data_IF_225062047163
#
_entry.id   IF_225062047163
#
_cell.length_a   1.000
_cell.length_b   1.000
_cell.length_c   1.000
_cell.angle_alpha   90.00
_cell.angle_beta   90.00
_cell.angle_gamma   90.00
#
_symmetry.space_group_name_H-M   'P 1'
#
loop_
_entity.id
_entity.type
_entity.pdbx_description
1 polymer ?
#
# COMPACT_ATOMS: atom_id res chain seq x y z
N UNK A 1 74.45 14.91 -17.44
CA UNK A 1 73.09 14.26 -18.37
C UNK A 1 72.75 13.21 -17.84
N UNK A 2 71.72 13.02 -16.07
CA UNK A 2 70.94 14.13 -16.58
C UNK A 2 69.99 14.02 -17.57
N UNK A 3 68.73 13.65 -16.85
CA UNK A 3 67.78 13.12 -16.31
C UNK A 3 66.96 12.59 -16.90
N UNK A 4 65.45 11.81 -16.02
CA UNK A 4 64.61 10.94 -16.13
C UNK A 4 64.41 9.86 -15.57
N UNK A 5 64.43 9.92 -13.75
CA UNK A 5 63.07 8.83 -13.71
C UNK A 5 63.20 9.39 -11.80
N UNK A 6 62.08 10.07 -11.50
CA UNK A 6 61.80 10.44 -10.65
C UNK A 6 61.21 11.20 -10.14
N UNK A 7 59.41 11.49 -10.59
CA UNK A 7 58.61 11.81 -9.48
C UNK A 7 56.92 11.65 -9.87
N UNK A 8 56.52 10.68 -9.45
CA UNK A 8 54.96 9.96 -9.56
C UNK A 8 54.25 9.89 -8.40
N UNK A 9 53.94 11.08 -7.94
CA UNK A 9 53.04 11.52 -6.38
C UNK A 9 52.56 12.62 -6.29
N UNK A 10 51.77 12.81 -5.88
CA UNK A 10 50.74 14.04 -5.98
C UNK A 10 50.01 14.84 -7.29
N UNK A 11 49.01 14.12 -7.76
CA UNK A 11 47.77 14.32 -8.06
C UNK A 11 46.43 14.11 -7.04
N UNK A 12 46.04 15.10 -6.62
CA UNK A 12 44.58 15.39 -5.70
C UNK A 12 43.12 15.05 -6.55
N UNK A 13 42.41 14.44 -5.58
CA UNK A 13 41.00 14.04 -6.06
C UNK A 13 40.33 15.44 -5.97
N UNK A 14 39.67 15.82 -6.98
CA UNK A 14 39.16 16.85 -6.73
C UNK A 14 37.18 15.97 -6.92
N UNK A 15 36.68 16.33 -5.59
CA UNK A 15 35.14 15.71 -5.20
C UNK A 15 34.72 16.57 -6.35
N UNK A 16 33.43 16.28 -6.93
CA UNK A 16 31.94 16.69 -7.94
C UNK A 16 31.26 17.56 -6.81
N UNK A 17 30.70 18.90 -7.45
CA UNK A 17 30.18 19.32 -6.41
C UNK A 17 28.19 18.97 -5.82
N UNK A 18 27.88 19.30 -5.09
CA UNK A 18 25.88 18.90 -4.83
C UNK A 18 25.66 20.20 -5.71
N UNK A 19 23.92 19.68 -6.18
CA UNK A 19 23.62 20.65 -6.93
C UNK A 19 23.11 21.48 -5.66
N UNK A 20 23.05 22.58 -6.39
CA UNK A 20 22.29 24.18 -5.66
C UNK A 20 21.15 24.03 -4.88
N UNK A 21 21.01 24.11 -4.13
CA UNK A 21 19.81 24.51 -3.41
C UNK A 21 19.32 25.92 -2.90
N UNK A 22 18.65 26.52 -4.16
CA UNK A 22 18.05 27.61 -4.14
C UNK A 22 17.07 28.01 -3.01
N UNK A 23 17.85 28.54 -1.90
CA UNK A 23 16.91 28.74 -0.43
C UNK A 23 16.91 30.12 -0.64
N UNK A 24 16.44 30.85 -2.24
CA UNK A 24 15.93 31.92 -2.23
C UNK A 24 14.62 32.45 -0.98
N UNK A 25 14.58 34.10 -0.31
CA UNK A 25 14.02 34.15 0.82
C UNK A 25 12.28 34.29 0.14
N UNK A 26 12.31 34.34 -1.19
CA UNK A 26 11.26 34.53 -1.56
C UNK A 26 9.71 33.25 -1.66
N UNK A 27 11.09 31.83 -1.74
CA UNK A 27 10.15 30.92 -1.90
C UNK A 27 9.72 30.20 -0.59
N UNK A 28 10.52 30.46 0.20
CA UNK A 28 10.41 30.63 1.30
C UNK A 28 9.32 31.21 2.43
N UNK A 29 9.34 32.41 1.85
CA UNK A 29 7.92 33.38 1.86
C UNK A 29 7.11 32.47 1.61
N UNK A 30 6.95 32.69 0.46
CA UNK A 30 5.32 31.66 -0.38
C UNK A 30 5.47 30.39 0.19
N UNK A 31 6.17 29.90 0.91
CA UNK A 31 5.53 28.21 1.60
C UNK A 31 5.09 28.79 2.90
N UNK A 32 6.13 29.81 3.71
CA UNK A 32 5.23 29.86 4.66
C UNK A 32 3.84 30.30 4.61
N UNK A 33 3.41 31.62 3.63
CA UNK A 33 2.42 32.14 3.63
C UNK A 33 1.54 30.86 2.90
N UNK A 34 1.70 30.23 2.59
CA UNK A 34 0.92 28.67 1.83
C UNK A 34 0.09 28.03 3.35
N UNK A 35 1.65 27.80 4.18
CA UNK A 35 0.73 27.14 5.05
C UNK A 35 -0.05 27.84 6.13
N UNK A 36 0.41 29.12 6.37
CA UNK A 36 -0.86 30.07 7.15
C UNK A 36 -2.23 29.75 6.69
N UNK A 37 -2.56 29.43 5.03
CA UNK A 37 -3.88 29.46 4.79
C UNK A 37 -4.57 27.58 5.16
N UNK A 38 -3.69 26.75 5.70
CA UNK A 38 -4.05 25.64 6.13
C UNK A 38 -3.75 26.13 7.65
N UNK A 39 -3.82 27.01 8.57
CA UNK A 39 -3.45 26.58 9.74
C UNK A 39 -4.88 26.45 10.27
N UNK A 40 -5.04 25.78 10.96
CA UNK A 40 -6.22 25.59 12.01
C UNK A 40 -6.55 26.44 12.78
N UNK A 41 -7.62 27.21 12.61
CA UNK A 41 -7.94 28.45 13.51
C UNK A 41 -8.88 27.39 14.62
N UNK A 42 -8.87 27.28 15.55
CA UNK A 42 -9.66 26.39 16.74
C UNK A 42 -10.20 27.38 16.92
N UNK A 43 -12.02 27.04 16.72
CA UNK A 43 -12.72 28.20 16.93
C UNK A 43 -13.20 28.33 18.98
N UNK A 44 -12.60 29.46 19.29
CA UNK A 44 -13.20 29.83 20.52
C UNK A 44 -14.88 29.46 20.88
N UNK A 45 -15.20 28.42 22.08
CA UNK A 45 -16.07 28.74 23.24
C UNK A 45 -15.97 28.61 24.10
N UNK A 46 -16.25 29.48 25.29
CA UNK A 46 -16.30 30.04 26.36
C UNK A 46 -16.45 29.16 27.18
N UNK A 47 -15.40 28.86 28.74
CA UNK A 47 -15.72 28.55 29.88
C UNK A 47 -16.78 27.30 30.55
N UNK A 48 -16.11 26.65 31.32
CA UNK A 48 -15.76 27.36 32.62
C UNK A 48 -15.16 26.38 33.50
N UNK A 49 -14.04 26.88 34.28
CA UNK A 49 -13.77 26.31 35.87
C UNK A 49 -13.82 24.81 35.99
N UNK A 50 -12.19 24.23 36.34
CA UNK A 50 -12.03 23.50 37.63
C UNK A 50 -10.65 23.84 38.15
N UNK A 51 -10.44 24.66 39.43
CA UNK A 51 -9.39 24.99 39.54
C UNK A 51 -8.55 23.96 40.93
N UNK A 52 -7.28 23.55 40.84
CA UNK A 52 -6.45 23.26 42.44
C UNK A 52 -6.46 21.83 42.62
N UNK A 53 -5.62 21.30 43.86
CA UNK A 53 -4.13 21.84 43.39
C UNK A 53 -3.13 20.63 43.30
N UNK A 54 -1.82 21.20 43.54
CA UNK A 54 -0.33 20.78 43.60
C UNK A 54 -0.05 19.28 44.55
N UNK A 55 1.26 19.14 44.04
CA UNK A 55 2.53 18.37 44.80
C UNK A 55 3.55 17.78 44.02
N UNK A 56 4.45 18.10 44.20
CA UNK A 56 6.01 17.84 43.94
C UNK A 56 6.05 16.02 43.72
N UNK A 57 7.19 15.81 43.09
CA UNK A 57 8.08 15.31 43.80
C UNK A 57 9.44 15.06 42.47
N UNK A 58 10.64 15.99 42.46
CA UNK A 58 11.79 15.25 41.74
C UNK A 58 12.08 14.74 42.06
N UNK A 59 12.84 13.63 41.23
CA UNK A 59 14.01 12.80 41.49
C UNK A 59 14.91 12.40 40.45
N UNK A 60 16.30 13.43 40.26
CA UNK A 60 17.53 12.76 39.45
C UNK A 60 17.97 11.49 39.61
N UNK A 61 17.98 10.50 39.21
CA UNK A 61 19.18 9.11 39.10
C UNK A 61 19.52 9.18 37.65
N UNK A 62 20.96 9.37 37.62
CA UNK A 62 21.70 8.92 36.30
C UNK A 62 22.14 7.43 36.32
N UNK A 63 21.97 7.27 34.94
CA UNK A 63 23.30 6.06 34.50
C UNK A 63 23.31 4.93 35.17
N UNK A 64 22.98 4.23 34.08
CA UNK A 64 23.73 2.62 33.98
C UNK A 64 23.41 2.32 32.71
N UNK A 65 24.74 2.03 31.85
CA UNK A 65 24.87 1.33 30.74
C UNK A 65 24.99 -0.51 31.15
N UNK A 66 25.05 -1.17 30.54
CA UNK A 66 26.03 -1.79 29.71
C UNK A 66 26.14 -2.33 28.47
N UNK A 67 27.56 -2.60 28.00
CA UNK A 67 28.61 -2.89 27.15
C UNK A 67 27.57 -4.46 26.46
N UNK A 68 27.65 -4.13 25.22
CA UNK A 68 28.34 -5.20 24.20
C UNK A 68 28.25 -6.68 24.50
N UNK A 69 27.55 -7.26 24.00
CA UNK A 69 27.08 -8.42 23.40
C UNK A 69 27.45 -9.06 22.24
N UNK A 70 28.36 -10.32 22.21
CA UNK A 70 28.88 -10.77 20.60
C UNK A 70 28.21 -11.29 19.73
N UNK A 71 28.47 -11.18 18.76
CA UNK A 71 27.73 -11.98 17.32
C UNK A 71 28.17 -13.36 17.91
N UNK A 72 26.47 -14.35 17.27
CA UNK A 72 26.41 -15.42 16.81
C UNK A 72 25.36 -15.30 15.51
N UNK A 73 26.55 -15.94 14.28
CA UNK A 73 25.88 -16.16 12.86
C UNK A 73 25.23 -17.73 12.97
N UNK A 74 23.93 -17.64 12.60
CA UNK A 74 23.98 -19.31 12.59
C UNK A 74 23.24 -18.97 10.86
N UNK A 75 23.85 -19.78 10.55
CA UNK A 75 23.54 -20.78 8.89
C UNK A 75 22.03 -21.40 9.18
N UNK A 76 21.21 -20.72 8.08
CA UNK A 76 19.90 -21.96 8.05
C UNK A 76 20.39 -22.28 6.30
N UNK A 77 21.03 -23.46 6.58
CA UNK A 77 20.34 -24.36 5.09
C UNK A 77 19.35 -23.88 4.43
N UNK A 78 19.52 -23.65 3.50
CA UNK A 78 18.40 -23.89 2.38
C UNK A 78 18.50 -25.32 1.15
N UNK A 79 17.97 -26.27 2.11
CA UNK A 79 17.61 -27.64 1.12
C UNK A 79 16.40 -28.34 2.09
N UNK A 80 14.85 -27.76 1.41
CA UNK A 80 14.19 -29.40 1.83
C UNK A 80 12.69 -28.72 1.57
N UNK A 81 12.76 -28.60 0.15
CA UNK A 81 11.21 -28.45 -0.11
C UNK A 81 10.55 -30.11 -0.49
N UNK A 82 10.00 -30.82 -0.13
CA UNK A 82 8.90 -31.64 -0.62
C UNK A 82 7.44 -31.91 0.26
N UNK A 83 6.80 -31.93 -0.74
CA UNK A 83 5.73 -31.90 0.02
C UNK A 83 4.89 -32.68 1.04
N UNK A 84 4.57 -32.74 2.33
CA UNK A 84 3.63 -33.33 2.96
C UNK A 84 2.62 -32.82 2.85
N UNK A 85 1.51 -34.04 2.10
CA UNK A 85 0.06 -34.18 2.12
C UNK A 85 -0.28 -34.09 3.67
N UNK A 86 -1.39 -32.94 3.54
CA UNK A 86 -2.30 -33.15 4.85
C UNK A 86 -3.72 -33.47 4.43
N UNK A 87 -4.37 -34.10 5.46
CA UNK A 87 -5.92 -34.52 4.83
C UNK A 87 -6.75 -33.88 4.89
N UNK A 88 -7.51 -34.00 3.57
CA UNK A 88 -9.20 -33.32 2.95
C UNK A 88 -10.10 -33.45 4.43
N UNK A 89 -10.26 -32.53 5.16
CA UNK A 89 -11.60 -32.23 5.38
C UNK A 89 -13.35 -32.21 4.60
N UNK A 90 -13.85 -33.29 4.35
CA UNK A 90 -15.09 -33.01 3.55
C UNK A 90 -16.36 -32.68 3.94
N UNK A 91 -16.90 -31.85 4.16
CA UNK A 91 -18.07 -31.00 4.78
C UNK A 91 -19.65 -32.00 4.86
N UNK A 92 -20.07 -32.29 5.88
CA UNK A 92 -21.36 -32.87 6.29
C UNK A 92 -22.45 -31.97 5.78
N UNK A 93 -23.53 -32.56 4.97
CA UNK A 93 -25.18 -32.11 4.56
C UNK A 93 -25.65 -32.52 5.46
N UNK A 94 -26.53 -32.01 5.87
CA UNK A 94 -27.28 -32.34 6.27
C UNK A 94 -28.96 -32.23 5.20
N UNK A 95 -29.05 -34.19 5.13
CA UNK A 95 -30.41 -33.96 4.27
C UNK A 95 -31.44 -34.96 5.44
N UNK A 96 -32.24 -34.67 4.92
CA UNK A 96 -33.90 -35.30 5.34
C UNK A 96 -34.09 -36.61 5.20
N UNK A 97 -34.97 -37.26 6.53
CA UNK A 97 -35.10 -38.84 5.86
C UNK A 97 -36.33 -39.04 6.23
N UNK A 98 -36.74 -39.17 4.77
CA UNK A 98 -38.09 -40.03 4.75
C UNK A 98 -37.75 -41.53 4.83
N UNK A 99 -38.94 -42.13 5.65
CA UNK A 99 -39.03 -43.56 6.13
C UNK A 99 -38.91 -44.92 5.18
N UNK A 100 -38.67 -45.71 5.26
CA UNK A 100 -39.95 -46.96 5.31
C UNK A 100 -39.27 -48.12 5.98
N UNK A 101 -40.18 -49.36 6.36
CA UNK A 101 -39.82 -49.98 7.40
C UNK A 101 -39.01 -51.48 7.19
N UNK A 102 -39.31 -52.37 8.53
CA UNK A 102 -39.02 -53.70 8.73
C UNK A 102 -37.46 -54.16 8.75
N UNK A 103 -37.00 -55.33 9.88
CA UNK A 103 -37.91 -56.23 10.46
C UNK A 103 -36.98 -56.39 11.68
N UNK A 104 -37.78 -57.20 12.26
CA UNK A 104 -36.81 -58.21 13.59
C UNK A 104 -36.33 -58.08 14.38
N UNK A 105 -37.14 -58.46 15.43
CA UNK A 105 -36.51 -58.05 17.06
C UNK A 105 -36.31 -59.95 17.53
N UNK A 106 -35.63 -59.60 18.66
CA UNK A 106 -35.44 -61.03 19.99
C UNK A 106 -34.12 -61.79 19.54
N UNK A 107 -33.29 -62.33 20.57
CA UNK A 107 -33.60 -62.35 21.82
C UNK A 107 -32.00 -62.14 22.36
N UNK A 108 -31.76 -62.18 23.94
CA UNK A 108 -32.04 -63.07 25.10
C UNK A 108 -30.28 -63.13 25.24
N UNK A 109 -29.96 -62.93 26.74
CA UNK A 109 -29.05 -62.91 27.49
C UNK A 109 -28.18 -62.89 28.16
N UNK A 110 -27.47 -62.30 29.63
CA UNK A 110 -27.03 -63.10 30.16
C UNK A 110 -24.95 -62.85 30.38
N UNK A 111 -25.27 -61.86 31.52
CA UNK A 111 -24.28 -62.37 32.80
C UNK A 111 -22.56 -62.19 32.64
N UNK A 112 -21.64 -61.33 33.80
CA UNK A 112 -20.63 -61.69 34.67
C UNK A 112 -19.77 -61.39 33.60
N UNK A 113 -18.64 -61.07 34.10
CA UNK A 113 -18.13 -60.66 35.69
C UNK A 113 -16.48 -59.58 35.29
N UNK A 114 -16.68 -59.04 37.09
CA UNK A 114 -15.36 -58.71 36.96
C UNK A 114 -14.77 -57.54 36.50
N UNK A 115 -13.66 -56.55 36.96
CA UNK A 115 -12.86 -56.42 38.35
C UNK A 115 -13.15 -54.81 38.92
N UNK A 116 -13.06 -54.43 40.29
CA UNK A 116 -12.90 -53.05 40.72
C UNK A 116 -11.22 -52.54 40.20
N UNK A 117 -11.09 -51.44 40.28
CA UNK A 117 -10.46 -50.60 40.70
C UNK A 117 -10.84 -49.19 40.98
N UNK A 118 -10.88 -48.42 42.23
CA UNK A 118 -10.94 -47.32 42.37
C UNK A 118 -9.85 -46.18 42.68
N UNK A 119 -10.72 -45.17 42.41
CA UNK A 119 -10.33 -43.97 42.57
C UNK A 119 -10.58 -42.53 42.31
N UNK A 120 -10.81 -41.76 42.87
CA UNK A 120 -11.58 -40.40 43.29
C UNK A 120 -11.90 -39.65 42.24
N UNK A 121 -12.70 -38.76 42.25
CA UNK A 121 -13.37 -37.16 41.08
C UNK A 121 -13.03 -36.36 41.82
N UNK A 122 -11.98 -35.43 40.91
CA UNK A 122 -11.82 -34.73 41.13
C UNK A 122 -11.83 -33.62 39.81
N UNK A 123 -12.55 -32.22 39.16
CA UNK A 123 -12.82 -32.06 38.01
C UNK A 123 -11.52 -30.77 37.88
N UNK A 124 -10.92 -31.13 37.89
CA UNK A 124 -9.65 -29.42 37.61
C UNK A 124 -10.19 -28.32 36.21
N UNK A 125 -10.92 -28.11 36.87
CA UNK A 125 -11.64 -26.91 35.74
C UNK A 125 -10.48 -26.13 35.42
N UNK A 126 -9.66 -26.58 34.04
CA UNK A 126 -8.33 -25.73 33.51
C UNK A 126 -8.94 -24.15 32.91
N UNK A 127 -8.93 -23.52 33.51
CA UNK A 127 -9.59 -21.81 32.52
C UNK A 127 -9.07 -21.79 31.45
N UNK A 128 -9.95 -22.15 30.61
CA UNK A 128 -10.57 -21.28 29.13
C UNK A 128 -9.92 -19.62 29.52
N UNK A 129 -8.30 -19.60 28.91
CA UNK A 129 -7.77 -18.14 28.84
C UNK A 129 -8.72 -17.40 27.86
N UNK A 130 -9.67 -16.58 28.13
CA UNK A 130 -10.46 -15.81 27.74
C UNK A 130 -9.13 -15.20 26.55
N UNK A 131 -9.35 -15.20 25.50
CA UNK A 131 -8.45 -14.06 24.47
C UNK A 131 -9.12 -12.56 24.38
N UNK A 132 -8.24 -12.46 25.33
CA UNK A 132 -8.28 -10.48 25.23
C UNK A 132 -9.04 -10.54 23.23
N UNK A 133 -9.94 -10.33 23.01
CA UNK A 133 -10.63 -9.57 21.58
C UNK A 133 -9.50 -7.98 21.68
N UNK A 134 -8.81 -8.18 20.64
CA UNK A 134 -7.63 -7.27 20.76
C UNK A 134 -8.46 -5.84 19.92
N UNK A 135 -8.95 -5.28 20.88
CA UNK A 135 -9.76 -3.65 20.40
C UNK A 135 -9.34 -3.57 19.29
N UNK A 136 -9.95 -3.14 17.67
CA UNK A 136 -10.24 -2.67 16.76
C UNK A 136 -9.28 -1.04 16.96
N UNK A 137 -8.18 -0.58 16.65
CA UNK A 137 -7.74 0.95 17.08
C UNK A 137 -8.45 1.48 15.88
N UNK A 138 -8.99 2.76 16.69
CA UNK A 138 -9.91 3.89 15.54
C UNK A 138 -9.24 4.70 15.21
N UNK A 139 -9.41 5.84 14.79
CA UNK A 139 -8.39 6.92 14.54
C UNK A 139 -7.26 7.27 15.72
N UNK A 140 -6.63 7.37 15.37
CA UNK A 140 -5.35 8.56 16.47
C UNK A 140 -4.86 9.78 15.95
N UNK A 141 -4.84 10.44 16.37
CA UNK A 141 -4.82 12.06 15.81
C UNK A 141 -3.30 12.32 15.93
N UNK A 142 -2.84 13.12 15.11
CA UNK A 142 -1.50 13.30 14.14
C UNK A 142 -0.11 13.46 15.45
N UNK A 143 -0.36 14.09 16.64
CA UNK A 143 0.35 13.94 17.43
C UNK A 143 0.82 13.38 18.53
N UNK A 144 0.28 11.98 18.20
CA UNK A 144 0.74 10.46 18.85
C UNK A 144 1.73 10.31 18.92
N UNK A 145 1.64 10.31 17.21
CA UNK A 145 3.17 10.20 16.37
C UNK A 145 4.37 11.08 15.59
N UNK A 146 4.21 12.53 16.03
CA UNK A 146 4.70 13.38 15.74
C UNK A 146 6.59 13.16 16.04
N UNK A 147 6.61 12.42 16.98
CA UNK A 147 8.18 12.36 16.75
C UNK A 147 9.18 10.95 16.25
N UNK A 148 7.85 10.34 15.53
CA UNK A 148 8.49 9.78 14.08
C UNK A 148 8.53 10.96 12.60
N UNK A 149 9.44 10.70 11.70
CA UNK A 149 9.34 11.28 11.08
C UNK A 149 8.78 10.86 9.46
N UNK A 150 8.78 11.64 8.30
CA UNK A 150 8.24 11.42 7.10
C UNK A 150 9.12 10.44 6.46
N UNK A 151 8.60 9.52 5.66
CA UNK A 151 9.61 8.57 4.77
C UNK A 151 9.73 9.18 3.77
N UNK A 152 11.18 9.49 3.19
CA UNK A 152 11.42 9.77 1.72
C UNK A 152 10.91 8.97 0.89
N UNK A 153 10.57 10.11 -0.04
CA UNK A 153 9.66 9.19 -1.56
C UNK A 153 10.78 8.97 -2.51
N UNK A 154 11.11 7.92 -2.98
CA UNK A 154 12.24 7.78 -4.20
C UNK A 154 11.62 7.51 -5.69
N UNK A 155 11.64 8.66 -6.10
CA UNK A 155 10.87 8.65 -6.83
C UNK A 155 11.76 9.32 -8.37
N UNK A 156 12.12 8.93 -9.44
CA UNK A 156 12.63 9.32 -10.93
C UNK A 156 11.82 9.18 -11.43
N UNK A 157 11.89 10.71 -12.85
CA UNK A 157 11.44 10.19 -14.26
C UNK A 157 11.51 8.98 -15.25
N UNK A 158 10.19 8.68 -15.71
CA UNK A 158 10.10 7.51 -16.63
C UNK A 158 10.29 5.85 -16.13
N UNK A 159 10.31 5.63 -14.40
CA UNK A 159 10.37 4.22 -14.24
C UNK A 159 9.30 3.81 -14.62
N UNK A 160 9.67 1.74 -14.82
CA UNK A 160 8.41 1.06 -14.98
C UNK A 160 7.55 0.76 -14.27
N UNK A 161 7.63 1.08 -12.87
CA UNK A 161 6.45 1.21 -11.71
C UNK A 161 6.99 1.68 -10.49
N UNK A 162 5.80 2.57 -10.20
CA UNK A 162 5.98 2.78 -8.75
C UNK A 162 5.34 2.25 -8.16
N UNK A 163 5.42 1.85 -6.29
CA UNK A 163 4.35 1.14 -5.35
C UNK A 163 3.76 2.26 -4.34
N UNK A 164 2.85 2.17 -4.04
CA UNK A 164 2.50 3.35 -3.29
C UNK A 164 1.93 2.20 -2.18
N UNK A 165 2.32 2.42 -1.19
CA UNK A 165 1.53 2.26 -0.11
C UNK A 165 0.95 3.31 0.65
N UNK A 166 0.40 2.60 2.28
CA UNK A 166 -0.73 3.56 2.55
C UNK A 166 -0.56 4.45 3.32
N UNK A 167 0.52 4.38 4.46
CA UNK A 167 1.55 5.51 4.97
C UNK A 167 2.38 4.88 5.57
N UNK A 168 3.39 5.06 6.37
CA UNK A 168 4.54 4.24 6.99
C UNK A 168 4.29 4.11 8.25
N UNK A 169 3.98 2.49 8.22
CA UNK A 169 3.61 2.04 9.19
C UNK A 169 4.94 2.45 10.74
N UNK A 170 4.30 2.42 11.80
CA UNK A 170 5.52 2.99 13.60
C UNK A 170 6.99 2.48 12.81
N UNK A 171 7.30 0.78 12.42
CA UNK A 171 8.63 0.45 12.55
C UNK A 171 9.34 1.11 11.22
N UNK A 172 8.40 1.02 10.04
CA UNK A 172 8.74 1.70 8.85
C UNK A 172 9.47 3.39 9.30
N UNK A 173 8.67 4.05 10.04
CA UNK A 173 8.80 5.82 10.04
C UNK A 173 10.22 5.26 11.01
N UNK A 174 10.48 4.35 12.29
CA UNK A 174 11.22 4.69 13.39
C UNK A 174 13.05 3.98 12.52
N UNK A 175 12.68 3.36 11.38
CA UNK A 175 13.39 3.31 10.59
C UNK A 175 14.44 3.81 9.45
N UNK A 176 12.88 5.19 8.94
CA UNK A 176 13.70 5.78 8.22
C UNK A 176 13.48 4.59 6.52
N UNK A 177 12.57 3.64 6.77
CA UNK A 177 12.42 2.81 5.47
C UNK A 177 11.34 2.13 5.22
N UNK A 178 10.84 2.12 4.51
CA UNK A 178 9.50 2.04 3.35
C UNK A 178 9.14 0.06 3.61
N UNK A 179 8.22 0.01 4.13
CA UNK A 179 7.81 -1.46 4.62
C UNK A 179 8.05 -2.22 5.34
N UNK A 180 9.46 -1.78 6.48
CA UNK A 180 10.65 -1.99 7.33
C UNK A 180 10.17 -3.27 8.52
N UNK A 181 9.01 -3.42 8.90
CA UNK A 181 8.46 -4.42 9.67
C UNK A 181 8.97 -5.66 9.13
N UNK A 182 9.08 -6.31 10.28
CA UNK A 182 9.63 -8.05 9.60
C UNK A 182 8.81 -8.72 8.99
N UNK A 183 7.13 -8.45 9.22
CA UNK A 183 6.47 -9.04 8.69
C UNK A 183 5.66 -8.90 7.91
N UNK A 184 6.02 -7.63 7.36
CA UNK A 184 5.60 -6.83 5.91
C UNK A 184 6.12 -8.44 5.14
N UNK A 185 5.44 -8.20 3.97
CA UNK A 185 5.70 -9.52 3.07
C UNK A 185 6.44 -8.50 1.73
N UNK A 186 6.44 -7.29 1.30
CA UNK A 186 6.48 -6.48 0.50
C UNK A 186 7.49 -6.76 -0.12
N UNK A 187 8.95 -6.91 0.24
CA UNK A 187 10.72 -7.66 -0.25
C UNK A 187 10.41 -8.14 -0.32
N UNK A 188 9.32 -9.71 -0.13
CA UNK A 188 9.73 -10.53 -0.35
C UNK A 188 8.76 -11.13 -1.72
N UNK A 189 7.57 -10.49 -1.51
CA UNK A 189 6.64 -10.28 -2.69
C UNK A 189 7.53 -9.19 -4.57
N UNK A 190 8.26 -8.72 -3.66
CA UNK A 190 8.85 -8.04 -4.78
C UNK A 190 9.97 -8.91 -5.43
N UNK A 191 10.84 -9.50 -4.77
CA UNK A 191 11.40 -10.87 -5.36
C UNK A 191 10.79 -11.92 -5.54
N UNK A 192 9.94 -12.66 -5.18
CA UNK A 192 9.12 -13.47 -5.46
C UNK A 192 7.93 -13.11 -6.89
N UNK A 193 7.73 -12.47 -7.11
CA UNK A 193 6.92 -11.61 -8.23
C UNK A 193 8.15 -11.48 -9.17
N UNK A 194 9.76 -11.55 -9.24
CA UNK A 194 10.25 -11.21 -10.48
C UNK A 194 10.65 -9.57 -10.76
N UNK A 195 10.50 -9.13 -9.49
CA UNK A 195 10.89 -7.48 -9.70
C UNK A 195 12.17 -7.16 -9.56
N UNK A 196 12.87 -7.76 -8.24
CA UNK A 196 13.95 -7.70 -8.35
C UNK A 196 15.11 -9.70 -8.08
N UNK A 197 16.42 -9.30 -8.44
CA UNK A 197 16.94 -10.93 -8.60
C UNK A 197 16.99 -11.22 -7.48
N UNK A 198 17.17 -10.59 -6.12
CA UNK A 198 17.55 -10.84 -4.79
C UNK A 198 16.16 -10.26 -3.42
N UNK A 199 15.78 -10.65 -2.76
CA UNK A 199 15.29 -10.23 -1.92
C UNK A 199 15.77 -8.96 -1.20
N UNK A 200 15.82 -7.63 -1.56
CA UNK A 200 16.44 -7.01 -0.92
C UNK A 200 16.01 -6.64 0.47
N UNK A 201 17.17 -6.04 1.30
CA UNK A 201 16.58 -5.65 2.64
C UNK A 201 15.78 -4.31 2.10
N UNK A 202 14.94 -3.75 3.62
CA UNK A 202 14.07 -2.29 3.42
C UNK A 202 14.84 -1.28 3.66
N UNK A 203 16.59 -1.10 4.05
CA UNK A 203 17.21 -0.56 3.89
C UNK A 203 17.79 -0.02 2.72
N UNK A 204 17.47 -0.84 1.67
CA UNK A 204 18.00 -0.72 0.27
C UNK A 204 17.03 0.20 -0.62
N UNK A 205 15.88 0.18 0.44
CA UNK A 205 14.89 1.21 -0.54
C UNK A 205 15.49 1.73 -1.45
N UNK A 206 16.21 3.09 -1.19
CA UNK A 206 17.19 4.04 -2.14
C UNK A 206 17.57 3.23 -3.21
N UNK A 207 17.37 2.24 -3.65
CA UNK A 207 18.66 1.42 -4.71
C UNK A 207 17.45 1.63 -5.84
N UNK A 208 16.24 1.43 -5.32
CA UNK A 208 14.99 0.94 -6.49
C UNK A 208 15.05 1.50 -7.71
N UNK A 209 15.28 2.79 -7.88
CA UNK A 209 15.12 3.73 -8.77
C UNK A 209 16.30 3.42 -9.78
N UNK A 210 17.26 3.40 -9.33
CA UNK A 210 18.79 3.75 -9.96
C UNK A 210 18.96 1.98 -10.47
N UNK A 211 18.73 0.98 -9.81
CA UNK A 211 19.04 -0.56 -10.11
C UNK A 211 18.02 -1.17 -11.59
N UNK A 212 16.37 -1.00 -10.45
CA UNK A 212 15.44 -1.77 -10.90
C UNK A 212 14.76 -0.82 -12.06
N UNK A 213 14.75 0.67 -12.10
CA UNK A 213 13.89 1.01 -12.45
C UNK A 213 12.40 1.37 -11.88
N UNK A 214 12.41 1.20 -10.76
CA UNK A 214 11.43 1.36 -9.75
C UNK A 214 11.31 2.22 -8.18
N UNK A 215 9.82 2.61 -8.71
CA UNK A 215 9.73 3.77 -7.18
C UNK A 215 8.60 3.24 -6.25
N UNK A 216 9.27 4.13 -4.99
CA UNK A 216 8.91 3.80 -4.10
C UNK A 216 8.09 5.12 -3.13
N UNK A 217 6.66 5.04 -2.72
CA UNK A 217 6.27 5.98 -2.11
C UNK A 217 4.91 5.69 -1.35
N UNK A 218 4.27 6.67 -0.66
CA UNK A 218 2.72 6.21 0.22
C UNK A 218 1.80 7.51 -0.37
N UNK A 219 1.04 6.92 -0.10
CA UNK A 219 -0.47 8.08 0.14
C UNK A 219 -0.29 9.10 0.95
N UNK A 220 -0.28 8.52 2.17
CA UNK A 220 -0.42 9.17 2.88
C UNK A 220 1.20 9.75 4.00
N UNK A 221 1.38 10.66 4.09
CA UNK A 221 2.84 11.03 4.69
C UNK A 221 3.03 10.60 6.16
N UNK A 222 1.86 10.75 7.06
CA UNK A 222 1.89 11.16 8.38
C UNK A 222 1.98 9.12 8.83
N UNK A 223 2.98 8.75 10.02
CA UNK A 223 3.16 7.39 10.19
C UNK A 223 1.61 7.13 11.33
N UNK A 224 1.63 6.12 11.06
CA UNK A 224 0.90 5.69 11.97
C UNK A 224 0.98 4.02 12.38
N UNK A 225 1.00 2.91 13.63
CA UNK A 225 0.81 2.06 13.97
C UNK A 225 -0.07 1.23 12.82
N UNK A 226 -1.17 1.70 12.34
CA UNK A 226 -2.32 0.90 11.42
C UNK A 226 -2.91 1.67 10.73
N UNK A 227 -2.93 1.48 9.51
CA UNK A 227 -3.91 2.21 8.36
C UNK A 227 -5.38 2.64 9.04
N UNK A 228 -5.82 1.87 10.08
CA UNK A 228 -6.94 2.69 10.36
C UNK A 228 -7.16 3.43 11.04
N UNK A 229 -5.94 4.22 11.80
CA UNK A 229 -6.02 5.12 12.79
C UNK A 229 -5.70 6.36 11.54
N UNK A 230 -6.13 6.56 10.27
CA UNK A 230 -6.02 7.58 9.84
C UNK A 230 -7.15 7.88 9.20
N UNK A 231 -7.82 9.31 9.24
CA UNK A 231 -9.00 9.52 8.48
C UNK A 231 -9.08 9.15 7.13
N UNK A 232 -10.62 9.05 6.95
CA UNK A 232 -10.64 8.69 5.20
C UNK A 232 -10.79 10.62 4.84
N UNK A 233 -10.92 11.62 5.45
CA UNK A 233 -10.67 12.39 4.61
C UNK A 233 -9.40 13.27 4.99
N UNK A 234 -8.58 12.30 5.82
CA UNK A 234 -6.80 12.77 5.62
C UNK A 234 -6.36 12.38 4.07
N UNK A 235 -6.59 10.85 4.06
CA UNK A 235 -6.33 10.36 2.94
C UNK A 235 -7.09 10.82 1.56
N UNK A 236 -7.80 10.97 1.92
CA UNK A 236 -8.55 11.89 0.70
C UNK A 236 -7.97 12.93 0.20
N UNK A 237 -7.42 14.00 1.21
CA UNK A 237 -6.91 15.41 1.15
C UNK A 237 -5.35 14.85 0.43
N UNK A 238 -5.16 13.81 0.51
CA UNK A 238 -3.30 12.74 0.11
C UNK A 238 -3.52 12.84 -1.59
N UNK A 239 -4.28 12.90 -2.14
CA UNK A 239 -4.69 11.86 -3.22
C UNK A 239 -4.15 13.42 -4.18
N UNK A 240 -4.67 14.51 -4.27
CA UNK A 240 -4.23 15.36 -4.93
C UNK A 240 -2.49 15.69 -5.34
N UNK A 241 -2.05 16.03 -4.36
CA UNK A 241 -0.53 16.21 -4.42
C UNK A 241 0.28 14.60 -4.38
N UNK A 242 -0.74 13.48 -4.07
CA UNK A 242 -0.39 12.48 -4.99
C UNK A 242 0.29 12.37 -6.38
N UNK A 243 -1.15 12.47 -6.82
CA UNK A 243 -1.75 12.35 -8.63
C UNK A 243 -0.46 13.77 -9.00
N UNK A 244 -0.40 14.45 -8.24
CA UNK A 244 0.59 15.63 -8.90
C UNK A 244 2.25 15.16 -8.97
N UNK A 245 2.68 13.95 -7.47
CA UNK A 245 3.90 13.61 -7.37
C UNK A 245 3.97 12.53 -8.92
N UNK A 246 3.11 11.78 -9.39
CA UNK A 246 3.06 10.51 -10.26
C UNK A 246 2.81 11.49 -11.44
N UNK A 247 2.45 12.82 -11.95
CA UNK A 247 2.26 13.70 -13.01
C UNK A 247 3.43 14.12 -13.08
N UNK A 248 4.55 14.63 -12.10
CA UNK A 248 5.82 15.00 -12.63
C UNK A 248 6.61 14.08 -13.25
N UNK A 249 6.41 12.95 -12.60
CA UNK A 249 7.53 11.56 -12.49
C UNK A 249 7.25 10.71 -13.77
N UNK A 250 5.91 10.55 -14.33
CA UNK A 250 5.60 9.83 -15.04
C UNK A 250 6.02 8.62 -15.15
N UNK A 251 5.62 8.03 -14.18
CA UNK A 251 5.99 6.31 -14.04
C UNK A 251 5.13 5.88 -14.98
N UNK A 252 5.36 4.09 -15.43
CA UNK A 252 4.70 3.78 -16.57
C UNK A 252 3.28 2.99 -15.71
N UNK A 253 3.77 2.37 -14.76
CA UNK A 253 2.72 2.03 -13.69
C UNK A 253 2.43 2.52 -12.25
N UNK A 254 1.29 2.41 -11.71
CA UNK A 254 1.57 2.80 -10.04
C UNK A 254 0.60 1.92 -9.70
N UNK A 255 1.52 0.79 -9.36
CA UNK A 255 1.10 -0.08 -8.17
C UNK A 255 0.80 0.18 -6.81
N UNK A 256 -0.58 0.10 -6.14
CA UNK A 256 -1.41 0.62 -4.92
C UNK A 256 -1.55 -0.59 -3.96
N UNK A 257 -0.63 -0.61 -3.23
CA UNK A 257 -0.35 -1.92 -2.35
C UNK A 257 -0.84 -1.74 -1.65
N UNK A 258 -2.55 -1.68 -1.41
CA UNK A 258 -3.71 -2.18 -0.66
C UNK A 258 -4.81 -1.40 -1.58
N UNK A 259 -5.05 -2.50 -1.54
CA UNK A 259 -6.83 -2.03 -2.47
C UNK A 259 -7.93 -1.04 -2.07
N UNK A 260 -7.71 -0.51 -0.69
CA UNK A 260 -8.62 0.84 -0.33
C UNK A 260 -7.81 1.49 -0.75
N UNK A 261 -6.83 2.38 -1.33
CA UNK A 261 -5.96 3.09 -2.09
C UNK A 261 -6.83 3.37 -3.48
N UNK A 262 -7.26 2.48 -3.73
CA UNK A 262 -7.73 2.60 -5.38
C UNK A 262 -9.05 3.04 -5.37
N UNK A 263 -9.49 2.47 -4.26
CA UNK A 263 -11.15 2.90 -3.58
C UNK A 263 -11.17 4.41 -3.29
N UNK A 264 -9.98 4.78 -2.31
CA UNK A 264 -10.22 6.44 -2.83
C UNK A 264 -9.51 6.96 -3.93
N UNK A 265 -8.93 7.24 -4.58
CA UNK A 265 -8.47 7.35 -5.62
C UNK A 265 -9.92 7.36 -6.86
N UNK A 266 -10.39 6.38 -6.90
CA UNK A 266 -11.47 5.83 -7.78
C UNK A 266 -12.70 7.51 -7.06
N UNK A 267 -12.66 7.11 -5.77
CA UNK A 267 -13.68 7.93 -5.31
C UNK A 267 -13.41 9.23 -5.62
N UNK A 268 -11.96 9.86 -5.35
CA UNK A 268 -11.84 11.35 -5.59
C UNK A 268 -11.78 11.65 -7.20
N UNK A 269 -11.49 10.70 -8.06
CA UNK A 269 -11.91 11.47 -9.47
C UNK A 269 -13.87 11.34 -9.70
N UNK A 270 -14.39 10.64 -9.05
CA UNK A 270 -15.55 10.35 -9.09
C UNK A 270 -16.46 11.83 -8.86
N UNK A 271 -15.53 12.63 -7.89
CA UNK A 271 -16.23 13.43 -6.66
C UNK A 271 -15.65 14.98 -6.81
N UNK A 272 -14.48 14.47 -7.36
CA UNK A 272 -13.56 15.70 -7.36
C UNK A 272 -13.13 16.05 -9.01
N UNK A 273 -12.73 15.39 -9.47
CA UNK A 273 -12.38 15.59 -11.01
C UNK A 273 -12.80 16.02 -11.89
N UNK A 274 -12.67 16.96 -12.80
CA UNK A 274 -13.42 17.19 -14.11
C UNK A 274 -14.32 15.82 -14.68
N UNK A 275 -15.44 15.83 -15.20
CA UNK A 275 -15.38 14.27 -15.48
C UNK A 275 -14.63 13.56 -16.92
N UNK A 276 -13.84 12.67 -17.03
CA UNK A 276 -13.29 12.30 -18.14
C UNK A 276 -14.68 12.03 -19.27
N UNK A 277 -12.85 12.05 -20.64
CA UNK A 277 -13.67 12.17 -21.51
C UNK A 277 -14.07 10.37 -21.86
N UNK A 278 -15.41 10.41 -21.88
CA UNK A 278 -16.02 9.15 -22.34
C UNK A 278 -15.01 8.27 -23.35
N UNK A 279 -14.57 7.31 -23.33
CA UNK A 279 -14.22 6.55 -24.51
C UNK A 279 -15.01 6.58 -25.37
N UNK A 280 -14.68 7.22 -27.00
CA UNK A 280 -15.79 6.80 -28.11
C UNK A 280 -15.62 5.73 -28.13
N UNK A 281 -16.95 5.14 -28.29
CA UNK A 281 -17.12 4.30 -29.08
C UNK A 281 -17.05 4.50 -30.57
N UNK A 282 -16.04 3.21 -31.39
CA UNK A 282 -15.44 3.51 -32.75
C UNK A 282 -17.08 3.14 -33.69
N UNK A 283 -18.42 4.50 -33.77
CA UNK A 283 -19.36 3.70 -34.47
C UNK A 283 -18.78 4.69 -35.97
N UNK A 284 -18.81 4.14 -37.27
CA UNK A 284 -19.38 5.04 -37.88
C UNK A 284 -20.39 5.53 -37.88
N UNK A 285 -20.66 6.46 -38.95
CA UNK A 285 -21.46 7.57 -38.68
C UNK A 285 -23.10 6.52 -39.02
N UNK A 286 -24.27 6.22 -38.45
CA UNK A 286 -25.50 6.11 -38.90
C UNK A 286 -26.34 7.48 -38.23
N UNK A 287 -27.07 8.25 -39.36
CA UNK A 287 -27.49 9.20 -38.75
C UNK A 287 -29.23 8.69 -38.78
N UNK A 288 -29.14 8.84 -37.89
CA UNK A 288 -30.39 9.83 -36.50
C UNK A 288 -30.67 10.77 -35.87
N UNK A 289 -30.92 12.10 -36.17
CA UNK A 289 -30.74 13.23 -35.83
C UNK A 289 -32.49 13.19 -34.91
N UNK A 290 -32.22 12.93 -33.98
CA UNK A 290 -33.07 12.58 -32.09
C UNK A 290 -32.73 13.81 -31.61
N UNK A 291 -33.29 15.02 -31.49
CA UNK A 291 -32.98 16.04 -30.89
C UNK A 291 -32.62 15.84 -29.30
N UNK A 292 -31.92 15.10 -28.48
CA UNK A 292 -31.77 15.23 -27.07
C UNK A 292 -31.10 15.99 -26.55
N UNK A 293 -32.25 16.60 -25.53
CA UNK A 293 -31.38 17.73 -24.93
C UNK A 293 -30.60 17.54 -24.04
N UNK A 294 -29.37 18.35 -24.00
CA UNK A 294 -27.65 18.22 -23.22
C UNK A 294 -28.62 17.20 -21.59
N UNK A 295 -28.19 17.00 -20.54
CA UNK A 295 -28.09 16.58 -19.47
C UNK A 295 -27.10 17.20 -18.41
N UNK A 296 -27.91 17.49 -17.28
CA UNK A 296 -27.15 18.42 -16.67
C UNK A 296 -25.75 17.34 -16.22
N UNK A 297 -25.09 18.71 -15.59
CA UNK A 297 -23.79 17.76 -15.00
C UNK A 297 -24.06 17.38 -13.56
N UNK A 298 -25.11 17.48 -13.05
CA UNK A 298 -25.48 16.51 -12.04
C UNK A 298 -26.06 14.99 -12.29
N UNK A 299 -26.53 15.09 -13.56
CA UNK A 299 -26.82 13.98 -14.30
C UNK A 299 -25.90 13.29 -14.80
N UNK A 300 -24.52 13.85 -15.76
CA UNK A 300 -23.60 12.96 -15.77
C UNK A 300 -22.75 12.57 -15.17
N UNK A 301 -22.39 12.97 -14.42
CA UNK A 301 -21.90 12.72 -13.14
C UNK A 301 -22.73 11.37 -12.35
N UNK A 302 -23.50 11.32 -11.93
CA UNK A 302 -25.17 10.15 -11.71
C UNK A 302 -24.75 9.06 -12.66
N UNK A 303 -24.38 8.91 -13.69
CA UNK A 303 -24.42 8.35 -14.97
C UNK A 303 -23.25 7.42 -14.68
N UNK A 304 -22.21 8.56 -14.90
CA UNK A 304 -20.65 8.38 -14.67
C UNK A 304 -20.39 7.13 -13.75
N UNK A 305 -20.86 7.70 -12.15
CA UNK A 305 -20.76 7.23 -11.29
C UNK A 305 -21.41 5.06 -11.14
N UNK A 306 -22.91 5.12 -11.57
CA UNK A 306 -23.29 4.25 -11.99
C UNK A 306 -22.56 3.68 -12.64
N UNK A 307 -22.30 3.85 -13.96
CA UNK A 307 -21.31 3.08 -14.98
C UNK A 307 -19.84 2.93 -14.67
N UNK A 308 -18.88 3.05 -13.93
CA UNK A 308 -17.68 3.15 -12.70
C UNK A 308 -18.09 1.64 -11.79
N UNK A 309 -19.23 2.15 -11.16
CA UNK A 309 -19.69 0.85 -9.88
C UNK A 309 -20.33 0.00 -10.46
N UNK A 310 -20.68 -0.15 -11.64
CA UNK A 310 -21.21 -1.93 -12.66
C UNK A 310 -19.49 -2.12 -13.30
N UNK A 311 -18.96 -0.93 -14.02
CA UNK A 311 -17.40 -1.86 -14.20
C UNK A 311 -16.39 -2.02 -13.35
N UNK A 312 -16.08 -1.41 -12.36
CA UNK A 312 -15.71 -1.55 -11.64
C UNK A 312 -15.60 -2.75 -10.36
N UNK A 313 -16.49 -2.64 -9.69
CA UNK A 313 -17.79 -3.19 -8.33
C UNK A 313 -16.85 -3.06 -7.55
N UNK A 314 -16.54 -3.97 -6.59
CA UNK A 314 -15.51 -3.91 -4.94
C UNK A 314 -14.18 -3.82 -5.63
N UNK A 315 -13.55 -2.95 -5.00
CA UNK A 315 -12.36 -3.53 -5.30
C UNK A 315 -11.19 -4.73 -5.19
N UNK A 316 -10.49 -5.13 -5.83
CA UNK A 316 -9.91 -6.54 -6.62
C UNK A 316 -8.42 -6.25 -6.58
N UNK A 317 -7.71 -7.25 -6.78
CA UNK A 317 -6.30 -6.98 -7.70
C UNK A 317 -6.54 -6.77 -9.04
N UNK A 318 -5.69 -6.05 -9.54
CA UNK A 318 -5.10 -6.05 -10.56
C UNK A 318 -5.45 -4.65 -11.56
N UNK A 319 -4.78 -4.10 -12.75
CA UNK A 319 -5.26 -3.62 -13.47
C UNK A 319 -6.73 -2.79 -13.17
N UNK A 320 -6.70 -1.45 -13.58
CA UNK A 320 -7.63 -0.58 -13.27
C UNK A 320 -8.38 0.77 -14.17
N UNK A 321 -9.28 0.69 -14.88
CA UNK A 321 -9.86 0.71 -15.88
C UNK A 321 -9.57 2.97 -16.31
N UNK A 322 -8.62 3.16 -15.59
CA UNK A 322 -8.19 4.71 -15.94
C UNK A 322 -6.92 4.56 -15.79
N UNK A 323 -6.65 5.66 -16.26
CA UNK A 323 -4.73 6.32 -16.73
C UNK A 323 -5.03 7.64 -16.64
N UNK A 324 -3.95 8.10 -16.08
CA UNK A 324 -3.23 9.21 -16.18
C UNK A 324 -2.76 9.72 -17.56
N UNK A 325 -3.52 10.62 -18.16
CA UNK A 325 -2.69 10.78 -19.85
C UNK A 325 -2.09 11.88 -19.59
N UNK A 326 -0.92 12.25 -20.19
CA UNK A 326 0.37 13.54 -20.30
C UNK A 326 -0.43 14.37 -21.55
N UNK A 327 -0.20 15.57 -21.45
CA UNK A 327 -0.58 16.19 -23.07
C UNK A 327 0.71 16.64 -23.49
N UNK A 328 0.43 16.42 -24.56
CA UNK A 328 2.12 16.35 -25.17
C UNK A 328 2.36 17.97 -25.45
N UNK A 329 3.21 18.54 -24.25
CA UNK A 329 3.49 20.06 -24.16
C UNK A 329 4.75 19.86 -25.02
N UNK A 330 5.33 21.12 -25.70
CA UNK A 330 6.25 22.16 -25.97
C UNK A 330 7.41 22.63 -25.74
N UNK A 331 7.83 21.50 -24.45
CA UNK A 331 8.80 21.51 -23.51
C UNK A 331 9.92 20.66 -23.96
N UNK A 332 10.27 20.45 -25.06
CA UNK A 332 11.49 19.62 -25.49
C UNK A 332 11.86 18.53 -25.05
N UNK A 333 10.32 17.49 -24.50
CA UNK A 333 11.06 16.30 -23.69
C UNK A 333 10.79 15.27 -24.37
N UNK A 334 11.87 14.65 -24.58
CA UNK A 334 12.23 13.45 -25.53
C UNK A 334 11.31 12.68 -25.60
N UNK A 335 11.21 12.29 -27.30
CA UNK A 335 10.36 11.13 -27.58
C UNK A 335 10.12 9.97 -27.01
N UNK A 336 10.64 9.76 -25.79
CA UNK A 336 11.20 8.79 -25.03
C UNK A 336 10.24 8.43 -23.92
N UNK A 337 9.45 9.82 -23.30
CA UNK A 337 9.20 10.08 -22.03
C UNK A 337 7.41 9.60 -22.33
N UNK A 338 7.24 8.36 -21.14
CA UNK A 338 5.58 7.94 -21.17
C UNK A 338 4.77 8.55 -21.15
N UNK A 339 3.75 8.64 -21.70
CA UNK A 339 2.22 9.52 -22.58
C UNK A 339 1.25 9.47 -21.53
N UNK A 340 1.62 8.07 -21.12
CA UNK A 340 0.65 7.67 -19.61
C UNK A 340 0.81 6.72 -18.62
N UNK A 341 0.21 6.91 -17.60
CA UNK A 341 0.49 5.94 -16.19
C UNK A 341 -0.80 5.27 -15.84
N UNK A 342 -0.65 4.00 -15.71
CA UNK A 342 -1.69 2.79 -15.67
C UNK A 342 -2.09 2.70 -14.16
N UNK A 343 -2.91 2.11 -13.77
CA UNK A 343 -2.90 2.50 -12.49
C UNK A 343 -3.70 0.57 -12.10
N UNK A 344 -2.88 0.06 -11.11
CA UNK A 344 -2.73 -1.52 -10.65
C UNK A 344 -2.54 -1.30 -9.39
N UNK A 345 -3.82 -1.91 -8.58
CA UNK A 345 -3.91 -2.32 -7.04
C UNK A 345 -3.56 -4.14 -6.42
N UNK A 346 -2.53 -3.99 -5.72
CA UNK A 346 -1.91 -5.48 -5.18
C UNK A 346 -3.00 -5.58 -3.86
N UNK A 347 -3.29 -6.86 -2.77
CA UNK A 347 -3.25 -6.67 -1.46
C UNK A 347 -2.38 -6.17 -0.94
N UNK A 348 -2.49 -5.41 0.73
CA UNK A 348 -1.57 -4.66 1.61
C UNK A 348 -0.79 -5.62 2.01
N UNK A 349 0.47 -5.70 1.57
CA UNK A 349 1.62 -6.69 2.36
C UNK A 349 2.07 -6.80 3.92
N UNK A 350 0.67 -6.26 4.50
CA UNK A 350 0.66 -6.20 6.11
C UNK A 350 0.51 -7.69 6.62
N UNK A 351 1.05 -8.69 6.81
CA UNK A 351 0.85 -9.69 7.40
C UNK A 351 -1.05 -10.06 8.18
N UNK A 352 -1.41 -8.85 8.64
CA UNK A 352 -2.53 -8.28 9.42
C UNK A 352 -3.75 -8.49 7.99
N UNK A 353 -3.16 -8.87 6.62
CA UNK A 353 -4.30 -9.08 5.99
C UNK A 353 -4.10 -10.62 5.74
N UNK A 354 -5.06 -11.15 6.56
CA UNK A 354 -5.68 -12.47 6.50
C UNK A 354 -6.07 -13.23 5.47
N UNK A 355 -6.69 -11.99 4.26
CA UNK A 355 -7.10 -12.80 3.21
C UNK A 355 -6.43 -13.07 1.87
N UNK A 356 -5.27 -12.76 1.78
CA UNK A 356 -3.96 -13.21 1.39
C UNK A 356 -2.85 -13.44 1.85
N UNK A 357 -2.33 -14.76 1.42
CA UNK A 357 -1.27 -14.70 2.12
C UNK A 357 -0.28 -14.59 1.62
N UNK A 358 0.89 -15.01 1.50
CA UNK A 358 2.59 -14.72 0.97
C UNK A 358 2.38 -15.20 -0.21
N UNK A 359 1.90 -16.36 -0.39
CA UNK A 359 2.17 -16.65 -2.02
C UNK A 359 0.97 -16.53 -2.95
N UNK A 360 -0.37 -15.96 -2.23
CA UNK A 360 -0.98 -15.02 -3.04
C UNK A 360 -0.66 -13.59 -3.63
N UNK A 361 -0.17 -13.13 -2.30
CA UNK A 361 0.46 -11.59 -3.02
C UNK A 361 1.24 -11.73 -3.72
N UNK A 362 2.53 -12.49 -4.02
CA UNK A 362 3.34 -12.96 -4.70
C UNK A 362 3.03 -13.57 -5.78
N UNK A 363 2.06 -14.38 -6.00
CA UNK A 363 1.50 -14.60 -7.54
C UNK A 363 1.17 -13.30 -8.20
N UNK A 364 0.35 -12.25 -7.21
CA UNK A 364 -0.21 -11.07 -7.72
C UNK A 364 0.63 -9.92 -8.36
N UNK A 365 2.10 -10.28 -7.83
CA UNK A 365 2.91 -9.51 -7.80
C UNK A 365 3.50 -9.87 -9.16
N UNK A 366 3.90 -11.00 -9.62
CA UNK A 366 4.36 -11.64 -10.11
C UNK A 366 3.27 -11.50 -11.83
N UNK A 367 1.94 -11.57 -11.54
CA UNK A 367 0.68 -11.19 -12.67
C UNK A 367 1.24 -9.86 -12.63
N UNK A 368 1.30 -7.95 -11.74
CA UNK A 368 1.74 -7.12 -11.77
C UNK A 368 3.46 -7.09 -12.72
N UNK A 369 4.68 -7.66 -12.62
CA UNK A 369 5.16 -7.78 -13.76
C UNK A 369 5.52 -8.35 -14.74
N UNK A 370 4.39 -9.04 -15.39
CA UNK A 370 4.13 -10.03 -16.33
C UNK A 370 3.42 -8.91 -17.02
N UNK A 371 2.22 -8.09 -16.59
CA UNK A 371 2.03 -7.05 -17.54
C UNK A 371 2.46 -6.16 -17.77
N UNK A 372 3.24 -5.56 -16.98
CA UNK A 372 4.33 -4.11 -16.98
C UNK A 372 5.33 -4.83 -18.59
N UNK A 373 5.85 -6.28 -18.52
CA UNK A 373 6.70 -6.53 -19.59
C UNK A 373 5.96 -6.28 -21.14
N UNK A 374 4.36 -6.77 -20.64
CA UNK A 374 3.43 -6.60 -22.36
C UNK A 374 2.87 -5.43 -22.09
N UNK A 375 3.65 -4.11 -21.65
CA UNK A 375 2.93 -2.43 -22.22
C UNK A 375 3.05 -2.14 -23.35
N UNK A 376 4.25 -2.70 -24.53
CA UNK A 376 4.50 -2.55 -25.68
C UNK A 376 3.91 -3.38 -26.66
N UNK A 377 3.15 -4.46 -26.10
CA UNK A 377 2.20 -5.16 -26.75
C UNK A 377 1.22 -4.44 -27.71
N UNK A 378 0.62 -4.82 -29.17
CA UNK A 378 -0.32 -4.45 -29.48
C UNK A 378 -2.04 -4.52 -28.95
N UNK A 379 -1.66 -5.87 -28.08
CA UNK A 379 -3.29 -6.21 -27.77
C UNK A 379 -3.47 -5.55 -26.42
N UNK A 380 -1.98 -5.44 -25.24
CA UNK A 380 -2.14 -4.50 -24.35
C UNK A 380 -2.49 -3.11 -24.37
N UNK A 381 -2.07 -2.71 -25.63
CA UNK A 381 -2.32 -1.12 -26.53
C UNK A 381 -3.76 -0.32 -26.51
N UNK A 382 -4.28 -1.60 -27.28
CA UNK A 382 -5.56 -2.00 -27.62
C UNK A 382 -6.34 -1.52 -26.44
N UNK A 383 -6.24 -2.98 -25.13
CA UNK A 383 -6.85 -2.99 -24.05
C UNK A 383 -7.30 -1.46 -23.34
N UNK A 384 -5.96 -1.02 -22.58
CA UNK A 384 -5.63 0.28 -22.07
C UNK A 384 -6.37 0.98 -22.96
N UNK A 385 -6.73 1.53 -24.16
CA UNK A 385 -7.32 2.42 -25.32
C UNK A 385 -8.48 2.84 -24.77
N UNK A 386 -9.11 1.29 -24.00
CA UNK A 386 -10.71 1.84 -23.44
C UNK A 386 -10.48 2.41 -22.47
N UNK A 387 -9.80 2.79 -21.61
CA UNK A 387 -9.88 2.93 -19.79
C UNK A 387 -9.98 4.80 -20.25
N UNK A 388 -10.48 5.15 -18.75
CA UNK A 388 -10.91 6.50 -18.37
C UNK A 388 -9.90 7.02 -18.52
N UNK A 389 -9.66 8.40 -19.51
CA UNK A 389 -8.57 9.11 -19.38
C UNK A 389 -8.61 10.27 -18.64
N UNK A 390 -7.86 10.58 -17.13
CA UNK A 390 -7.47 11.57 -16.40
C UNK A 390 -6.65 12.82 -16.96
N UNK A 391 -6.36 13.85 -17.56
CA UNK A 391 -5.90 14.60 -18.30
C UNK A 391 -4.87 14.80 -16.60
N UNK A 392 -3.72 15.03 -17.35
CA UNK A 392 -2.86 15.68 -15.53
C UNK A 392 -2.84 17.14 -15.58
N UNK A 393 -3.45 17.79 -16.67
CA UNK A 393 -3.56 19.59 -16.60
C UNK A 393 -5.04 19.12 -15.60
N UNK A 394 -5.83 18.78 -15.91
CA UNK A 394 -6.75 18.80 -14.41
C UNK A 394 -6.89 18.15 -13.78
N UNK A 395 -5.70 17.40 -13.14
CA UNK A 395 -5.06 16.87 -11.81
C UNK A 395 -4.41 17.80 -10.98
N UNK A 396 -3.56 19.01 -11.62
CA UNK A 396 -2.74 20.22 -11.20
C UNK A 396 -2.86 21.07 -10.87
N UNK A 397 -4.39 21.80 -11.22
CA UNK A 397 -5.11 22.82 -11.12
C UNK A 397 -6.06 22.62 -9.14
#
# INVERSE_FOLDING_TARGET
>A
MSDDAQNLVNQTYTSPEDPIQDDSPERLSAFSSLLEKYRYTGGRSNAAKAQSPSKNMSFLKEGRTPTAGRSTTSDIDLRSLAPRQSPRSSPRKRARADGDASSSAKDTQLASNSTATSAPSSPTASSRKRQKIRQKRGYAPPETYEHLRVLQDYLQPNLDVVFCGINPGYRSAEMGHHFGHATNHFWRCLHLGGFTERQLSPTEDHTLPDIYNLGITNLTDRPSKEAAELSTTEQKASIGPFLLKIARHRPRVVCFVGMNIWDLVKDYIQDVLPLPDTPSPSSSPTESSTKVKPISESQRRRKFKAEIAERCGKSKPGLKPFKLVYDEGEDGQESSSPRQTLFWSLPSTSARVVNFQLVDKAALSKEAKEFVGRLNEPETAREVNTFYALRASSVIM
#
